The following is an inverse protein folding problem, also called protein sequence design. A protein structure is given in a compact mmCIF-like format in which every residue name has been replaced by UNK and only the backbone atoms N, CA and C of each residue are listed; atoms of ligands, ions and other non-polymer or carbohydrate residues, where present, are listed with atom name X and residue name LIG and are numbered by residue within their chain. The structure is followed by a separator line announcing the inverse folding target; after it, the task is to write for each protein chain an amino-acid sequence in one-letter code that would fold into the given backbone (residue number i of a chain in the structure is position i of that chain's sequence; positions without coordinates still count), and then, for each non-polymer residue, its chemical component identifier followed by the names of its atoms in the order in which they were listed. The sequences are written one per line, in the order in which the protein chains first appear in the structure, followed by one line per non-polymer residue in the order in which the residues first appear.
data_IF_130001348483
#
_entry.id   IF_130001348483
#
_cell.length_a   1.000
_cell.length_b   1.000
_cell.length_c   1.000
_cell.angle_alpha   90.00
_cell.angle_beta   90.00
_cell.angle_gamma   90.00
#
_symmetry.space_group_name_H-M   'P 1'
#
loop_
_entity.id
_entity.type
_entity.pdbx_description
1 polymer ?
#
# COMPACT_ATOMS: atom_id res chain seq x y z
N UNK A 1 27.83 0.97 -22.27
CA UNK A 1 26.88 -0.01 -22.80
C UNK A 1 26.86 -0.94 -22.12
N UNK A 2 25.53 -1.25 -21.04
CA UNK A 2 25.94 -2.63 -20.41
C UNK A 2 25.41 -3.73 -21.46
N UNK A 3 26.87 -4.33 -21.52
CA UNK A 3 26.60 -6.14 -22.12
C UNK A 3 25.40 -6.37 -21.46
N UNK A 4 24.27 -6.27 -21.50
CA UNK A 4 23.10 -7.28 -21.13
C UNK A 4 23.54 -9.27 -21.09
N UNK A 5 23.87 -9.68 -20.71
CA UNK A 5 23.84 -11.24 -20.53
C UNK A 5 22.50 -11.45 -20.54
N UNK A 6 21.84 -12.55 -21.93
CA UNK A 6 20.88 -13.16 -22.22
C UNK A 6 20.20 -13.61 -20.46
N UNK A 7 18.73 -12.86 -20.61
CA UNK A 7 18.19 -13.00 -19.59
C UNK A 7 17.75 -14.50 -19.81
N UNK A 8 18.04 -15.45 -18.94
CA UNK A 8 17.78 -16.78 -19.23
C UNK A 8 16.90 -17.53 -18.62
N UNK A 9 15.54 -16.46 -17.78
CA UNK A 9 14.67 -16.72 -17.12
C UNK A 9 13.14 -15.17 -18.28
N UNK A 10 12.42 -16.46 -18.43
CA UNK A 10 10.88 -15.60 -18.25
C UNK A 10 10.85 -14.70 -17.59
N UNK A 11 11.02 -12.91 -17.80
CA UNK A 11 10.33 -11.89 -16.98
C UNK A 11 9.11 -12.03 -16.38
N UNK A 12 9.63 -11.97 -15.03
CA UNK A 12 8.12 -11.78 -14.52
C UNK A 12 7.97 -10.34 -14.39
N UNK A 13 6.28 -9.99 -14.60
CA UNK A 13 5.26 -9.06 -15.57
C UNK A 13 6.08 -7.83 -13.42
N UNK A 14 6.09 -6.50 -14.18
CA UNK A 14 6.67 -5.77 -12.86
C UNK A 14 5.12 -5.57 -12.02
N UNK A 15 4.59 -6.14 -12.46
CA UNK A 15 3.06 -6.17 -11.39
C UNK A 15 2.89 -7.21 -10.31
N UNK A 16 3.21 -8.21 -11.15
CA UNK A 16 3.55 -9.52 -10.43
C UNK A 16 5.17 -9.79 -9.39
N UNK A 17 6.11 -8.38 -9.69
CA UNK A 17 7.34 -9.27 -8.92
C UNK A 17 7.03 -8.07 -7.25
N UNK A 18 7.02 -9.53 -6.57
CA UNK A 18 7.38 -9.09 -5.12
C UNK A 18 9.01 -8.47 -4.27
N UNK A 19 8.92 -7.23 -3.46
CA UNK A 19 10.26 -6.82 -3.21
C UNK A 19 10.86 -8.07 -2.67
N UNK A 20 12.24 -7.83 -3.07
CA UNK A 20 13.47 -8.82 -2.42
C UNK A 20 13.95 -8.66 -1.16
N UNK A 21 14.79 -9.41 -0.62
CA UNK A 21 15.60 -9.84 0.56
C UNK A 21 16.05 -8.10 0.84
N UNK A 22 16.15 -7.51 0.19
CA UNK A 22 16.92 -6.39 0.25
C UNK A 22 15.98 -5.53 0.92
N UNK A 23 14.89 -5.21 -0.39
CA UNK A 23 13.95 -4.37 0.23
C UNK A 23 13.56 -4.11 1.28
N UNK A 24 12.96 -5.65 2.04
CA UNK A 24 12.73 -6.31 3.00
C UNK A 24 13.49 -6.01 4.22
N UNK A 25 14.46 -6.37 4.05
CA UNK A 25 15.51 -5.52 5.12
C UNK A 25 15.87 -3.98 5.13
N UNK A 26 15.64 -3.13 3.96
CA UNK A 26 15.67 -1.68 4.24
C UNK A 26 13.83 -1.37 5.00
N UNK A 27 13.20 -1.95 4.75
CA UNK A 27 11.78 -1.79 5.76
C UNK A 27 12.44 -2.23 7.33
N UNK A 28 13.14 -2.64 7.84
CA UNK A 28 13.21 -3.51 9.07
C UNK A 28 14.13 -2.13 9.34
N UNK A 29 15.38 -1.92 8.68
CA UNK A 29 16.68 -0.73 9.16
C UNK A 29 15.18 0.53 8.96
N UNK A 30 14.32 0.48 8.44
CA UNK A 30 13.51 1.75 8.69
C UNK A 30 13.06 1.86 9.93
N UNK A 31 12.20 0.93 10.51
CA UNK A 31 10.97 0.54 12.12
C UNK A 31 12.06 0.59 12.74
N UNK A 32 13.19 0.16 12.67
CA UNK A 32 14.73 0.64 13.71
C UNK A 32 15.05 1.84 13.74
N UNK A 33 14.59 2.70 12.46
CA UNK A 33 15.22 3.92 12.57
C UNK A 33 16.61 4.10 12.60
N UNK A 34 17.28 2.78 11.68
CA UNK A 34 18.46 3.22 11.60
C UNK A 34 18.54 3.94 9.79
N UNK A 35 17.87 3.59 8.63
CA UNK A 35 17.58 3.94 7.66
C UNK A 35 17.24 5.33 8.34
N UNK A 36 17.85 6.46 7.72
CA UNK A 36 17.63 7.70 7.47
C UNK A 36 17.09 8.44 6.54
N UNK A 37 17.12 7.64 5.17
CA UNK A 37 16.38 8.08 3.92
C UNK A 37 16.92 7.60 2.75
N UNK A 38 15.75 7.09 2.03
CA UNK A 38 16.10 6.26 0.85
C UNK A 38 16.03 7.07 -0.35
N UNK A 39 17.21 6.95 -1.35
CA UNK A 39 17.35 7.50 -2.54
C UNK A 39 16.90 6.26 -3.74
N UNK A 40 15.93 6.57 -4.48
CA UNK A 40 16.00 5.57 -5.63
C UNK A 40 15.58 6.40 -6.63
N UNK A 41 16.30 5.37 -7.67
CA UNK A 41 16.19 5.58 -9.17
C UNK A 41 15.23 4.66 -9.96
N UNK A 42 14.48 3.65 -9.35
CA UNK A 42 13.87 2.71 -9.36
C UNK A 42 12.70 3.26 -10.42
N UNK A 43 11.94 3.13 -10.62
CA UNK A 43 10.01 2.86 -11.30
C UNK A 43 9.30 1.94 -10.91
N UNK A 44 9.85 1.29 -10.40
CA UNK A 44 9.04 -0.28 -10.56
C UNK A 44 8.59 -0.15 -9.09
N UNK A 45 7.78 0.33 -8.65
CA UNK A 45 7.32 0.60 -7.24
C UNK A 45 7.48 0.04 -5.98
N UNK A 46 8.64 -1.55 -6.16
CA UNK A 46 8.90 -1.92 -5.04
C UNK A 46 8.83 -1.66 -3.56
N UNK A 47 9.78 -0.51 -3.74
CA UNK A 47 9.96 0.01 -2.22
C UNK A 47 8.65 0.46 -1.79
N UNK A 48 8.02 0.97 -2.20
CA UNK A 48 6.44 1.75 -1.55
C UNK A 48 5.68 0.63 -1.33
N UNK A 49 5.61 -0.56 -2.38
CA UNK A 49 4.88 -1.85 -2.49
C UNK A 49 5.34 -2.43 -1.08
N UNK A 50 6.53 -2.83 -0.23
CA UNK A 50 7.39 -3.21 0.76
C UNK A 50 7.07 -2.51 1.88
N UNK A 51 6.48 -1.20 2.00
CA UNK A 51 6.11 -0.57 3.65
C UNK A 51 7.18 0.17 3.37
N UNK A 52 8.07 1.10 2.60
CA UNK A 52 9.03 1.81 2.86
C UNK A 52 8.30 3.39 2.87
N UNK A 53 7.93 3.88 3.86
CA UNK A 53 7.06 5.24 3.84
C UNK A 53 7.43 5.97 2.80
N UNK A 54 6.46 7.06 2.73
CA UNK A 54 6.48 7.91 1.42
C UNK A 54 7.29 9.30 2.40
N UNK A 55 7.80 9.49 3.15
CA UNK A 55 8.07 10.67 3.65
C UNK A 55 9.69 10.17 3.65
N UNK A 56 10.15 8.45 3.53
CA UNK A 56 11.54 8.46 3.89
C UNK A 56 12.07 8.13 2.62
N UNK A 57 11.45 7.84 1.45
CA UNK A 57 11.72 7.78 0.09
C UNK A 57 11.95 9.15 -0.92
N UNK A 58 12.69 9.33 -1.05
CA UNK A 58 13.12 10.01 -2.82
C UNK A 58 13.33 9.28 -4.04
N UNK A 59 11.83 9.37 -4.83
CA UNK A 59 11.73 8.98 -5.92
C UNK A 59 12.15 9.66 -7.01
N UNK A 60 13.60 9.49 -7.65
CA UNK A 60 14.04 10.77 -8.51
C UNK A 60 13.53 10.76 -9.96
N UNK A 61 12.82 9.54 -10.50
CA UNK A 61 12.55 8.88 -11.57
C UNK A 61 11.13 8.63 -11.80
N UNK A 62 10.61 8.97 -10.60
CA UNK A 62 9.05 8.98 -10.69
C UNK A 62 8.63 6.98 -10.19
N UNK A 63 7.53 6.93 -10.31
CA UNK A 63 7.13 5.41 -10.04
C UNK A 63 5.85 4.99 -10.89
N UNK A 64 6.27 4.00 -11.60
CA UNK A 64 5.05 3.65 -12.30
C UNK A 64 3.87 3.43 -12.05
N UNK A 65 3.72 3.28 -10.54
CA UNK A 65 2.60 2.84 -10.01
C UNK A 65 2.05 4.05 -9.05
N UNK A 66 2.35 5.15 -8.96
CA UNK A 66 1.66 6.56 -8.75
C UNK A 66 1.20 7.01 -9.99
N UNK A 67 -0.03 8.00 -9.40
CA UNK A 67 -0.56 9.03 -9.94
C UNK A 67 -1.50 10.08 -8.98
N UNK A 68 -1.07 11.24 -9.18
CA UNK A 68 -1.74 12.45 -8.64
C UNK A 68 -2.04 13.66 -9.06
N UNK A 69 -3.12 13.93 -8.17
CA UNK A 69 -3.95 14.90 -8.51
C UNK A 69 -2.88 17.04 -8.80
N UNK A 70 -2.76 17.39 -9.36
CA UNK A 70 -1.93 18.11 -9.72
C UNK A 70 -2.87 19.82 -8.78
N UNK A 71 -4.47 19.56 -8.43
CA UNK A 71 -5.07 20.65 -7.87
C UNK A 71 -4.57 20.30 -6.47
N UNK A 72 -4.97 18.99 -5.62
CA UNK A 72 -5.17 18.89 -4.54
C UNK A 72 -3.76 18.24 -3.67
N UNK A 73 -2.55 17.65 -4.84
CA UNK A 73 -1.57 17.27 -4.00
C UNK A 73 -1.19 16.01 -3.65
N UNK A 74 -2.79 15.56 -3.89
CA UNK A 74 -3.06 13.66 -3.05
C UNK A 74 -2.41 13.17 -4.29
N UNK A 75 -1.50 12.43 -3.72
CA UNK A 75 -0.95 10.72 -4.50
C UNK A 75 -2.11 10.01 -4.26
N UNK A 76 -1.75 8.75 -5.07
CA UNK A 76 -2.49 7.68 -5.12
C UNK A 76 -1.63 6.18 -5.65
N UNK A 77 -1.12 5.55 -4.47
CA UNK A 77 -0.33 4.57 -5.14
C UNK A 77 -1.63 3.25 -5.74
N UNK A 78 -1.08 2.53 -6.81
CA UNK A 78 -1.67 1.50 -7.61
C UNK A 78 -1.04 0.60 -7.45
N UNK A 79 -2.32 -0.51 -7.26
CA UNK A 79 -1.52 -1.75 -7.55
C UNK A 79 -1.46 -2.37 -9.30
N UNK A 80 -1.54 -1.14 -10.00
CA UNK A 80 -1.21 -1.45 -11.69
C UNK A 80 -0.46 0.12 -12.35
N UNK A 81 -0.38 -0.19 -13.48
CA UNK A 81 0.25 0.72 -13.85
C UNK A 81 -0.67 1.71 -14.36
N UNK A 82 0.66 3.07 -13.01
CA UNK A 82 -0.29 4.52 -13.35
C UNK A 82 -0.34 5.12 -14.64
N UNK A 83 1.10 5.12 -15.12
CA UNK A 83 1.16 5.44 -16.61
C UNK A 83 0.25 5.07 -17.93
N UNK A 84 -0.10 5.86 -18.58
CA UNK A 84 -0.88 6.06 -19.85
C UNK A 84 -0.13 4.77 -20.44
N UNK A 85 -1.12 3.44 -21.30
CA UNK A 85 -0.64 2.80 -22.20
C UNK A 85 -1.19 3.21 -23.67
N UNK A 86 -1.64 4.35 -24.09
CA UNK A 86 -2.16 4.57 -25.53
C UNK A 86 -1.40 5.68 -25.81
N UNK A 87 -1.37 5.58 -27.33
CA UNK A 87 -0.46 6.68 -28.35
C UNK A 87 -0.29 7.64 -28.18
N UNK A 88 0.01 8.43 -27.12
CA UNK A 88 -0.20 9.56 -26.65
C UNK A 88 0.74 10.05 -26.62
N UNK A 89 1.34 11.86 -26.61
CA UNK A 89 2.79 12.00 -26.63
C UNK A 89 3.58 11.99 -25.32
N UNK A 90 4.90 11.49 -25.41
CA UNK A 90 5.57 10.84 -24.54
C UNK A 90 5.36 12.19 -23.07
N UNK A 91 5.16 12.88 -23.29
CA UNK A 91 5.38 14.12 -22.24
C UNK A 91 3.67 14.46 -21.98
N UNK A 92 2.93 13.59 -22.47
CA UNK A 92 1.49 14.05 -21.89
C UNK A 92 1.40 12.66 -20.04
N UNK A 93 2.08 13.14 -19.53
CA UNK A 93 1.60 12.43 -18.29
C UNK A 93 0.03 12.36 -17.75
N UNK A 94 -0.43 12.96 -18.54
CA UNK A 94 -2.33 12.61 -18.18
C UNK A 94 -2.36 10.84 -17.72
N UNK A 95 -3.09 10.59 -16.90
CA UNK A 95 -3.03 9.09 -17.00
C UNK A 95 -4.88 8.18 -17.59
N UNK A 96 -5.62 9.60 -17.54
CA UNK A 96 -6.96 9.25 -18.31
C UNK A 96 -7.92 8.92 -16.93
N UNK A 97 -7.50 8.80 -15.82
CA UNK A 97 -8.19 8.74 -14.98
C UNK A 97 -8.57 9.97 -14.25
N UNK A 98 -9.39 10.59 -13.27
CA UNK A 98 -10.36 11.26 -12.49
C UNK A 98 -9.80 11.28 -11.24
N UNK A 99 -9.37 12.16 -10.42
CA UNK A 99 -9.24 12.70 -9.30
C UNK A 99 -10.84 12.06 -8.24
N UNK A 100 -10.26 11.00 -7.50
CA UNK A 100 -12.05 11.20 -6.58
C UNK A 100 -12.36 11.93 -5.68
N UNK A 101 -11.19 12.91 -5.37
CA UNK A 101 -11.21 13.57 -4.31
C UNK A 101 -11.63 14.86 -4.69
N UNK A 102 -11.23 14.95 -5.77
CA UNK A 102 -11.66 16.50 -6.61
C UNK A 102 -12.65 16.64 -7.54
N UNK A 103 -13.29 15.10 -7.86
CA UNK A 103 -14.46 14.58 -8.68
C UNK A 103 -14.08 15.18 -10.25
N UNK A 104 -13.26 15.95 -10.95
CA UNK A 104 -13.68 16.82 -12.03
C UNK A 104 -12.03 16.77 -12.68
N UNK A 105 -11.19 16.73 -11.53
CA UNK A 105 -9.18 17.17 -11.77
C UNK A 105 -8.56 15.80 -12.73
N UNK A 106 -8.41 15.64 -13.79
CA UNK A 106 -7.42 14.76 -14.15
C UNK A 106 -5.92 14.35 -13.47
N UNK A 107 -5.67 13.30 -13.13
CA UNK A 107 -4.57 12.47 -12.68
C UNK A 107 -3.35 12.27 -13.74
N UNK A 108 -2.30 12.64 -13.44
CA UNK A 108 -1.23 12.65 -13.81
C UNK A 108 -0.14 11.22 -13.75
N UNK A 109 0.41 10.96 -13.91
CA UNK A 109 1.26 10.00 -13.29
C UNK A 109 2.92 10.82 -13.28
N UNK A 110 4.03 9.73 -12.22
CA UNK A 110 4.80 10.54 -12.08
C UNK A 110 6.57 10.08 -12.53
N UNK A 111 6.42 9.50 -14.06
CA UNK A 111 7.45 8.98 -14.26
C UNK A 111 8.17 10.36 -15.03
N UNK A 112 9.47 10.08 -14.77
CA UNK A 112 10.35 10.95 -15.57
C UNK A 112 10.96 10.32 -17.13
N UNK A 113 10.24 11.32 -17.56
CA UNK A 113 10.96 11.15 -19.49
C UNK A 113 12.65 11.38 -19.66
N UNK A 114 12.78 11.10 -20.48
CA UNK A 114 14.38 12.24 -21.02
C UNK A 114 13.93 13.28 -21.49
N UNK A 115 14.80 14.08 -20.72
CA UNK A 115 14.59 15.36 -21.26
C UNK A 115 13.78 16.40 -20.30
N UNK A 116 13.04 15.50 -19.14
CA UNK A 116 12.58 16.21 -18.58
C UNK A 116 13.23 16.48 -17.07
N UNK A 117 12.82 17.53 -15.99
CA UNK A 117 13.30 17.86 -14.99
C UNK A 117 13.29 16.92 -13.94
N UNK A 118 14.08 16.24 -13.02
CA UNK A 118 14.08 15.58 -11.97
C UNK A 118 12.97 16.40 -10.85
N UNK A 119 11.99 15.70 -10.14
CA UNK A 119 11.07 16.50 -9.30
C UNK A 119 11.68 17.08 -8.18
N UNK A 120 11.13 18.57 -7.89
CA UNK A 120 12.33 19.17 -6.96
C UNK A 120 12.01 18.70 -5.56
N UNK A 121 10.47 18.42 -5.09
CA UNK A 121 10.64 18.08 -3.89
C UNK A 121 11.52 16.61 -3.56
N UNK A 122 11.69 15.49 -3.87
CA UNK A 122 12.09 14.54 -3.66
C UNK A 122 13.73 14.57 -4.20
N UNK A 123 14.11 15.60 -4.99
CA UNK A 123 15.81 16.03 -5.11
C UNK A 123 15.87 16.82 -4.08
N UNK A 124 15.06 17.65 -3.62
CA UNK A 124 15.76 18.35 -2.48
C UNK A 124 15.80 17.57 -0.75
N UNK A 125 14.89 16.87 -1.07
CA UNK A 125 15.06 16.16 0.21
C UNK A 125 15.95 14.93 0.03
N UNK A 126 16.62 14.57 -0.88
CA UNK A 126 17.44 13.58 -1.34
C UNK A 126 18.74 14.26 -0.98
N UNK A 127 18.79 15.43 -1.45
CA UNK A 127 20.00 16.52 -1.27
C UNK A 127 20.20 16.43 0.29
N UNK A 128 19.34 16.86 1.15
CA UNK A 128 19.27 17.34 2.47
C UNK A 128 19.59 16.04 3.26
N UNK A 129 19.21 15.26 2.99
CA UNK A 129 20.12 13.81 3.48
C UNK A 129 21.32 13.40 3.35
N UNK A 130 22.20 13.51 2.31
CA UNK A 130 23.02 13.40 1.79
C UNK A 130 24.16 14.26 2.71
N UNK A 131 23.84 15.89 2.92
CA UNK A 131 24.21 16.88 3.24
C UNK A 131 24.09 16.42 4.75
N UNK A 132 24.00 15.39 5.00
CA UNK A 132 23.79 14.98 7.02
C UNK A 132 24.56 14.01 6.98
N UNK A 133 24.32 12.87 5.72
CA UNK A 133 24.24 11.31 5.98
C UNK A 133 26.19 11.77 6.46
N UNK A 134 26.32 10.07 7.61
CA UNK A 134 27.72 10.26 7.86
C UNK A 134 27.82 8.52 6.97
N UNK A 135 26.80 8.35 7.06
CA UNK A 135 27.10 6.72 5.84
C UNK A 135 26.18 6.76 4.74
N UNK A 136 26.69 6.91 3.61
CA UNK A 136 25.98 6.35 2.00
C UNK A 136 26.52 5.16 1.58
N UNK A 137 25.03 3.94 1.58
CA UNK A 137 25.30 2.96 1.23
C UNK A 137 24.60 3.04 -0.42
N UNK A 138 25.33 2.48 -1.28
CA UNK A 138 24.44 2.30 -2.41
C UNK A 138 24.45 0.93 -3.13
N UNK A 139 23.28 0.49 -3.58
CA UNK A 139 23.39 -0.83 -3.58
C UNK A 139 22.53 -0.84 -5.50
N UNK A 140 23.30 -1.57 -5.65
CA UNK A 140 23.02 -2.00 -7.54
C UNK A 140 22.58 -0.98 -8.51
N UNK A 141 23.94 -0.14 -8.27
CA UNK A 141 23.37 1.49 -9.65
C UNK A 141 25.11 1.58 -10.10
N UNK A 142 24.49 1.84 -11.40
CA UNK A 142 25.94 1.75 -12.05
C UNK A 142 26.67 3.60 -11.62
N UNK A 143 25.60 4.28 -11.47
CA UNK A 143 26.34 5.81 -10.82
C UNK A 143 26.54 7.07 -12.20
N UNK A 144 25.61 6.36 -13.68
CA UNK A 144 26.45 6.66 -14.45
C UNK A 144 25.03 7.86 -15.29
N UNK A 145 23.66 8.12 -14.49
CA UNK A 145 23.36 8.72 -14.87
C UNK A 145 22.87 10.19 -13.75
N UNK A 146 23.30 11.25 -14.73
CA UNK A 146 23.16 12.86 -13.89
C UNK A 146 21.45 12.81 -14.26
N UNK A 147 21.09 13.61 -13.30
CA UNK A 147 21.88 14.38 -11.85
C UNK A 147 21.54 13.24 -10.83
N UNK A 148 21.28 12.06 -10.51
CA UNK A 148 20.97 11.33 -9.46
C UNK A 148 22.29 10.89 -9.17
N UNK A 149 23.36 10.66 -10.10
CA UNK A 149 24.80 10.43 -9.48
C UNK A 149 25.48 11.20 -8.65
N UNK A 150 25.23 12.48 -8.83
CA UNK A 150 25.70 13.67 -8.38
C UNK A 150 25.42 13.55 -6.70
N UNK A 151 24.35 13.02 -6.01
CA UNK A 151 23.91 12.85 -4.54
C UNK A 151 24.90 11.75 -4.10
N UNK A 152 25.49 10.48 -4.23
CA UNK A 152 26.57 9.73 -3.85
C UNK A 152 27.98 10.23 -3.85
N UNK A 153 27.96 11.24 -5.07
CA UNK A 153 29.08 12.34 -5.28
C UNK A 153 29.55 13.22 -4.49
N UNK A 154 28.50 13.97 -3.68
CA UNK A 154 28.74 14.99 -2.86
C UNK A 154 28.85 14.65 -1.37
N UNK A 155 28.54 13.13 -1.03
CA UNK A 155 28.94 12.56 0.00
C UNK A 155 30.23 11.62 -0.08
N UNK A 156 30.96 11.02 -0.79
CA UNK A 156 32.18 11.04 -1.04
C UNK A 156 33.18 11.93 -1.68
N UNK A 157 32.41 13.26 -1.95
CA UNK A 157 33.50 14.45 -2.00
C UNK A 157 34.06 15.00 -0.67
N UNK A 158 32.58 15.04 0.65
CA UNK A 158 32.89 15.20 1.25
C UNK A 158 33.83 14.61 2.23
N UNK A 159 33.43 13.30 2.60
CA UNK A 159 34.42 12.07 2.96
C UNK A 159 35.55 12.39 2.59
N UNK A 160 36.12 13.00 1.50
CA UNK A 160 37.21 12.79 0.77
C UNK A 160 37.92 14.09 1.64
N UNK A 161 37.48 15.30 0.82
CA UNK A 161 37.79 16.66 1.91
C UNK A 161 37.99 16.33 3.63
N UNK A 162 37.32 16.06 4.50
CA UNK A 162 37.08 15.29 5.54
C UNK A 162 38.62 14.71 6.00
N UNK A 163 39.34 13.45 5.04
CA UNK A 163 40.21 13.27 5.57
C UNK A 163 41.46 13.39 4.89
N UNK A 164 41.49 14.41 4.11
CA UNK A 164 42.76 15.71 3.74
C UNK A 164 42.39 16.44 4.88
N UNK A 165 41.65 17.12 5.99
CA UNK A 165 41.79 18.19 6.62
C UNK A 165 42.21 17.34 8.12
N UNK A 166 41.94 16.16 7.89
CA UNK A 166 42.12 15.19 9.47
C UNK A 166 43.54 14.48 9.59
N UNK A 167 43.89 14.52 8.26
CA UNK A 167 45.54 13.52 8.01
C UNK A 167 45.14 12.56 8.24
N UNK A 168 45.74 10.93 9.46
CA UNK A 168 45.79 9.88 9.18
C UNK A 168 44.41 9.45 10.47
N UNK A 169 43.52 10.91 10.55
CA UNK A 169 42.05 9.82 11.45
C UNK A 169 41.48 9.39 9.85
N UNK A 170 40.45 8.79 9.98
CA UNK A 170 39.22 8.51 9.44
C UNK A 170 38.39 9.33 9.19
N UNK A 171 37.26 9.60 7.84
CA UNK A 171 36.32 10.47 7.58
C UNK A 171 35.11 10.08 8.71
N UNK A 172 34.80 10.69 9.23
CA UNK A 172 33.24 10.84 10.06
C UNK A 172 31.86 10.21 8.68
N UNK A 173 32.53 10.89 7.69
CA UNK A 173 31.61 10.33 6.36
C UNK A 173 32.20 9.48 5.50
N UNK A 174 31.35 8.21 5.08
CA UNK A 174 31.71 7.43 4.24
C UNK A 174 30.49 7.08 3.56
N UNK A 175 31.46 6.69 1.92
CA UNK A 175 30.76 5.98 1.08
C UNK A 175 31.24 4.72 0.65
N UNK A 176 29.94 3.66 0.77
CA UNK A 176 29.94 2.67 0.29
C UNK A 176 29.01 2.50 -0.87
N UNK A 177 30.15 1.69 -2.10
CA UNK A 177 29.10 1.19 -3.20
C UNK A 177 29.22 -0.32 -3.44
N UNK A 178 28.29 -1.00 -3.06
CA UNK A 178 28.06 -2.70 -3.65
C UNK A 178 27.20 -2.38 -4.98
N UNK A 179 28.19 -3.01 -5.62
CA UNK A 179 27.67 -3.21 -7.48
C UNK A 179 28.10 -4.41 -7.96
N UNK A 180 28.14 -4.78 -9.16
CA UNK A 180 28.52 -6.11 -9.58
C UNK A 180 29.58 -5.48 -10.35
N UNK A 181 28.94 -4.21 -11.22
CA UNK A 181 29.83 -3.79 -11.94
C UNK A 181 30.78 -2.69 -11.25
N UNK A 182 31.86 -2.21 -11.98
CA UNK A 182 32.63 -1.28 -11.45
C UNK A 182 31.65 -0.02 -11.80
N UNK A 183 32.27 1.13 -10.98
CA UNK A 183 30.92 2.39 -10.80
C UNK A 183 32.44 3.50 -11.12
N UNK A 184 31.21 4.81 -12.01
CA UNK A 184 31.93 6.20 -12.27
C UNK A 184 32.52 6.46 -10.70
N UNK A 185 32.11 6.35 -9.80
CA UNK A 185 32.58 6.72 -8.25
C UNK A 185 33.19 5.92 -7.43
N UNK A 186 34.06 4.94 -7.75
CA UNK A 186 34.64 3.85 -6.92
C UNK A 186 36.14 4.28 -6.30
N UNK A 187 36.25 5.39 -6.93
CA UNK A 187 37.67 6.00 -6.62
C UNK A 187 37.01 6.87 -5.14
N UNK A 188 35.97 7.29 -4.87
CA UNK A 188 35.60 7.98 -3.59
C UNK A 188 35.30 6.90 -2.37
N UNK A 189 35.29 5.79 -2.90
CA UNK A 189 35.25 4.75 -1.92
C UNK A 189 36.82 4.86 -1.37
N UNK A 190 37.11 5.22 -0.17
CA UNK A 190 38.26 6.30 0.73
C UNK A 190 39.04 4.92 1.62
N UNK A 191 38.62 4.11 2.21
CA UNK A 191 38.79 2.30 2.63
C UNK A 191 38.55 1.14 1.17
N UNK A 192 39.39 0.78 0.87
CA UNK A 192 39.48 -0.37 0.32
C UNK A 192 38.73 -1.53 -0.10
N UNK A 193 37.86 -1.48 1.69
CA UNK A 193 36.90 -2.83 2.06
C UNK A 193 35.13 -1.87 1.66
N UNK A 194 34.68 -0.60 1.33
CA UNK A 194 33.94 0.30 0.55
C UNK A 194 33.47 -0.07 -0.27
N UNK A 195 34.22 -0.76 -1.43
CA UNK A 195 33.74 -0.74 -2.48
C UNK A 195 33.62 -2.73 -2.56
N UNK A 196 32.06 -2.88 -2.88
CA UNK A 196 31.64 -4.46 -2.30
C UNK A 196 31.14 -5.42 -3.83
N UNK A 197 31.78 -5.96 -4.36
CA UNK A 197 31.33 -6.75 -5.47
C UNK A 197 30.93 -7.51 -5.27
N UNK A 198 29.02 -7.32 -4.79
CA UNK A 198 27.99 -8.67 -4.21
C UNK A 198 26.83 -8.15 -5.24
N UNK A 199 25.84 -9.46 -5.07
CA UNK A 199 24.49 -8.77 -5.38
C UNK A 199 23.77 -7.87 -4.18
N UNK A 200 23.37 -7.01 -4.00
CA UNK A 200 22.72 -6.82 -3.08
C UNK A 200 21.79 -7.74 -1.70
N UNK A 201 21.52 -8.49 -2.04
CA UNK A 201 20.69 -9.54 -1.48
C UNK A 201 21.52 -10.37 -0.65
N UNK A 202 22.60 -10.69 -0.96
CA UNK A 202 24.07 -11.16 -0.66
C UNK A 202 24.54 -10.57 0.81
N UNK A 203 24.44 -9.26 -0.09
CA UNK A 203 25.26 -8.26 1.14
C UNK A 203 24.27 -8.05 2.64
N UNK A 204 23.11 -7.45 1.68
CA UNK A 204 21.76 -7.36 3.36
C UNK A 204 21.54 -8.23 4.08
N UNK A 205 21.69 -9.76 3.07
CA UNK A 205 21.51 -10.57 4.31
C UNK A 205 22.76 -10.98 5.15
N UNK A 206 24.00 -10.28 4.93
CA UNK A 206 25.15 -10.78 5.85
C UNK A 206 24.83 -9.25 6.77
N UNK A 207 24.57 -8.40 6.40
CA UNK A 207 24.13 -6.99 7.41
C UNK A 207 23.63 -7.08 8.40
N UNK A 208 22.52 -7.70 7.94
CA UNK A 208 21.44 -7.80 9.11
C UNK A 208 21.79 -9.22 9.98
N UNK A 209 22.17 -9.88 9.49
CA UNK A 209 22.79 -11.24 10.37
C UNK A 209 23.93 -10.27 11.30
N UNK A 210 24.48 -9.72 10.88
CA UNK A 210 25.50 -9.32 11.74
C UNK A 210 24.71 -7.90 12.90
N UNK A 211 23.68 -7.23 12.42
CA UNK A 211 22.96 -6.70 13.42
C UNK A 211 22.39 -7.02 14.25
N UNK A 212 22.08 -8.19 13.99
CA UNK A 212 21.12 -9.13 14.82
C UNK A 212 19.75 -9.25 14.45
N UNK A 213 19.17 -8.45 13.34
CA UNK A 213 17.67 -8.15 12.75
C UNK A 213 17.31 -9.38 11.95
N UNK A 214 15.83 -9.91 12.01
CA UNK A 214 15.65 -10.55 11.47
C UNK A 214 15.21 -9.31 9.58
N UNK A 215 14.85 -10.28 8.55
CA UNK A 215 14.21 -9.78 7.47
C UNK A 215 13.10 -10.30 7.61
N UNK A 216 12.35 -9.20 7.63
CA UNK A 216 10.95 -9.43 7.41
C UNK A 216 10.26 -10.42 6.60
N UNK A 217 9.24 -11.06 6.53
CA UNK A 217 7.97 -11.73 5.24
C UNK A 217 7.61 -10.26 4.50
N UNK A 218 7.30 -10.69 3.37
CA UNK A 218 6.68 -9.48 2.41
C UNK A 218 5.23 -10.10 2.70
N UNK A 219 4.39 -8.82 2.84
CA UNK A 219 2.54 -9.41 2.88
C UNK A 219 2.32 -8.22 2.26
N UNK A 220 1.17 -8.84 1.32
CA UNK A 220 0.36 -7.14 0.96
C UNK A 220 -0.58 -7.09 1.95
N UNK A 221 -0.47 -5.94 1.99
CA UNK A 221 -1.48 -5.37 3.03
C UNK A 221 -2.61 -4.32 2.45
N UNK A 222 -4.36 -4.82 2.77
CA UNK A 222 -4.99 -4.18 2.14
C UNK A 222 -6.00 -3.86 3.09
N UNK A 223 -6.54 -2.56 3.01
CA UNK A 223 -8.05 -1.98 3.94
C UNK A 223 -9.37 -2.11 3.11
N UNK A 224 -10.24 -2.77 4.02
CA UNK A 224 -11.16 -2.92 3.54
C UNK A 224 -12.29 -2.36 4.25
N UNK A 225 -12.83 -1.08 3.98
CA UNK A 225 -14.30 -0.96 4.59
C UNK A 225 -15.75 -1.37 4.11
N UNK A 226 -15.98 -1.86 4.76
CA UNK A 226 -18.11 -2.54 4.73
C UNK A 226 -18.34 -1.07 5.33
N UNK A 227 -19.51 -1.11 4.93
CA UNK A 227 -20.40 0.34 5.25
C UNK A 227 -21.57 -0.84 4.79
N UNK A 228 -22.58 -0.46 6.14
CA UNK A 228 -24.31 -1.52 5.51
C UNK A 228 -24.98 -0.36 6.28
N UNK A 229 -25.65 0.37 5.29
CA UNK A 229 -27.08 0.97 5.60
C UNK A 229 -28.51 0.07 5.58
N UNK A 230 -29.08 -0.05 6.65
CA UNK A 230 -29.71 -0.74 7.25
C UNK A 230 -31.28 0.63 7.21
N UNK A 231 -32.11 0.38 6.41
CA UNK A 231 -33.70 0.74 6.59
C UNK A 231 -33.93 0.69 7.58
N UNK A 232 -35.10 1.60 7.81
CA UNK A 232 -35.61 1.48 8.98
C UNK A 232 -37.13 0.81 9.65
N UNK A 233 -36.96 -0.28 8.03
CA UNK A 233 -38.05 -1.23 8.36
C UNK A 233 -36.88 -2.84 8.37
N UNK A 234 -36.59 -3.07 9.35
CA UNK A 234 -35.30 -4.35 9.17
C UNK A 234 -36.44 -5.71 8.40
N UNK A 235 -37.77 -5.47 8.32
CA UNK A 235 -38.28 -7.18 8.04
C UNK A 235 -38.68 -6.59 6.34
N UNK A 236 -38.90 -5.03 6.07
CA UNK A 236 -39.67 -5.30 4.73
C UNK A 236 -38.42 -4.47 3.59
N UNK A 237 -37.54 -3.67 3.86
CA UNK A 237 -36.83 -2.64 3.99
C UNK A 237 -35.93 -3.15 2.71
N UNK A 238 -34.96 -1.78 2.38
CA UNK A 238 -34.18 -2.22 1.62
C UNK A 238 -32.93 -1.72 2.08
N UNK A 239 -31.96 -2.43 2.34
CA UNK A 239 -30.80 -2.41 2.86
C UNK A 239 -29.60 -2.28 1.62
N UNK A 240 -28.82 -1.99 1.83
CA UNK A 240 -27.56 -1.72 1.22
C UNK A 240 -26.41 -1.54 1.65
N UNK A 241 -25.12 -2.40 1.12
CA UNK A 241 -23.84 -2.77 1.64
C UNK A 241 -23.09 -1.71 0.56
N UNK A 242 -22.42 -1.12 1.13
CA UNK A 242 -20.73 -0.53 0.14
C UNK A 242 -19.52 -1.10 0.59
N UNK A 243 -18.79 -1.82 -0.59
CA UNK A 243 -17.37 -2.29 0.03
C UNK A 243 -16.14 -1.40 -0.70
N UNK A 244 -15.48 -0.93 0.02
CA UNK A 244 -14.89 0.05 -0.52
C UNK A 244 -12.78 -0.42 0.05
N UNK A 245 -12.05 -0.29 -0.83
CA UNK A 245 -10.61 -0.22 -0.06
C UNK A 245 -10.42 1.23 0.35
N UNK A 246 -9.34 1.76 0.94
CA UNK A 246 -9.06 2.41 1.48
C UNK A 246 -7.50 2.35 2.04
N UNK A 247 -6.71 3.07 1.76
CA UNK A 247 -4.84 3.23 2.21
C UNK A 247 -4.88 3.46 3.33
N UNK A 248 -3.88 3.79 3.66
CA UNK A 248 -3.32 3.85 5.00
C UNK A 248 -4.12 5.33 6.26
N UNK A 249 -4.33 5.99 5.56
CA UNK A 249 -4.78 7.03 6.17
C UNK A 249 -6.36 7.04 6.56
N UNK A 250 -6.92 5.71 6.12
CA UNK A 250 -8.07 5.46 6.13
C UNK A 250 -9.45 6.10 5.21
N UNK A 251 -8.75 7.40 4.25
CA UNK A 251 -9.76 8.32 3.66
C UNK A 251 -9.25 8.28 2.07
N UNK A 252 -8.24 7.91 1.54
CA UNK A 252 -7.46 7.78 0.43
C UNK A 252 -8.14 6.17 -0.77
N UNK A 253 -9.20 6.76 -1.29
CA UNK A 253 -9.70 5.25 -1.98
C UNK A 253 -8.00 4.70 -2.80
N UNK A 254 -8.25 3.16 -2.47
CA UNK A 254 -7.56 2.17 -2.99
C UNK A 254 -8.66 1.35 -3.27
N UNK A 255 -7.85 1.14 -5.20
CA UNK A 255 -8.67 0.27 -5.78
C UNK A 255 -7.82 -1.86 -5.87
N UNK A 256 -8.09 -2.63 -5.38
CA UNK A 256 -7.68 -3.25 -5.47
C UNK A 256 -8.19 -4.56 -5.44
N UNK A 257 -9.89 -4.34 -5.46
CA UNK A 257 -10.73 -5.35 -6.08
C UNK A 257 -11.28 -5.21 -6.92
N UNK A 258 -11.14 -6.74 -8.07
CA UNK A 258 -12.15 -6.36 -9.43
C UNK A 258 -13.62 -6.52 -9.16
N UNK A 259 -13.88 -7.55 -8.43
CA UNK A 259 -15.61 -7.58 -8.52
C UNK A 259 -16.26 -8.18 -6.44
N UNK A 260 -16.70 -7.76 -6.07
CA UNK A 260 -17.27 -7.96 -4.94
C UNK A 260 -19.38 -8.69 -5.30
N UNK A 261 -18.89 -9.84 -4.44
CA UNK A 261 -20.27 -10.66 -4.53
C UNK A 261 -20.94 -10.71 -3.33
N UNK A 262 -22.32 -10.18 -3.15
CA UNK A 262 -22.87 -10.16 -1.59
C UNK A 262 -23.74 -11.88 -2.28
N UNK A 263 -23.92 -12.63 -1.08
CA UNK A 263 -24.46 -13.58 -0.81
C UNK A 263 -25.33 -13.46 0.59
N UNK A 264 -26.42 -13.66 0.55
CA UNK A 264 -27.61 -13.58 1.63
C UNK A 264 -28.03 -14.46 2.12
N UNK A 265 -28.74 -15.04 3.42
CA UNK A 265 -29.30 -16.24 3.71
C UNK A 265 -30.55 -16.59 2.80
N UNK A 266 -30.94 -15.72 2.49
CA UNK A 266 -32.67 -15.61 1.43
C UNK A 266 -32.79 -15.19 0.46
N UNK A 267 -31.54 -15.11 0.00
CA UNK A 267 -31.58 -14.13 -1.41
C UNK A 267 -30.48 -14.62 -2.48
N UNK A 268 -30.83 -14.67 -4.04
CA UNK A 268 -30.41 -14.58 -5.59
C UNK A 268 -28.58 -14.05 -4.71
N UNK A 269 -27.66 -14.73 -5.31
CA UNK A 269 -26.16 -13.78 -5.20
C UNK A 269 -26.45 -12.16 -5.69
N UNK A 270 -25.62 -11.40 -5.72
CA UNK A 270 -25.44 -10.52 -6.47
C UNK A 270 -23.81 -10.20 -6.67
N UNK A 271 -23.88 -9.15 -7.36
CA UNK A 271 -22.44 -9.76 -8.28
C UNK A 271 -22.14 -7.85 -8.67
N UNK A 272 -20.93 -7.00 -8.66
CA UNK A 272 -20.57 -5.66 -8.95
C UNK A 272 -19.35 -6.19 -9.20
N UNK A 273 -18.83 -5.42 -10.49
CA UNK A 273 -17.85 -5.62 -11.28
C UNK A 273 -16.83 -4.01 -11.51
N UNK A 274 -17.57 -2.76 -11.00
CA UNK A 274 -17.01 -1.53 -10.76
C UNK A 274 -17.44 -0.77 -10.01
N UNK A 275 -16.15 -0.62 -9.72
CA UNK A 275 -16.40 1.00 -8.46
C UNK A 275 -17.66 2.07 -8.83
N UNK A 276 -18.15 2.39 -7.57
CA UNK A 276 -18.06 1.64 -5.78
C UNK A 276 -19.04 0.55 -6.27
N UNK A 277 -18.47 -0.29 -5.29
CA UNK A 277 -19.23 -1.78 -5.29
C UNK A 277 -20.44 -1.43 -4.21
N UNK A 278 -21.46 -1.08 -4.61
CA UNK A 278 -22.88 -1.09 -3.57
C UNK A 278 -23.89 -1.99 -3.64
N UNK A 279 -24.00 -2.91 -3.46
CA UNK A 279 -24.94 -3.97 -3.03
C UNK A 279 -26.39 -3.88 -2.50
N UNK A 280 -27.44 -4.03 -3.06
CA UNK A 280 -28.78 -4.20 -1.98
C UNK A 280 -29.32 -5.22 -2.08
N UNK A 281 -29.94 -5.88 -0.37
CA UNK A 281 -30.86 -6.58 -0.32
C UNK A 281 -32.09 -6.21 -0.12
N UNK A 282 -33.11 -6.91 0.28
CA UNK A 282 -34.37 -6.93 0.84
C UNK A 282 -34.54 -8.64 1.41
N UNK A 283 -35.09 -8.12 3.16
CA UNK A 283 -35.34 -9.34 3.72
C UNK A 283 -35.38 -8.91 5.14
N UNK A 284 -35.69 -9.69 6.01
CA UNK A 284 -35.71 -9.83 7.27
C UNK A 284 -34.17 -10.01 7.98
N UNK A 285 -33.58 -9.22 8.17
CA UNK A 285 -32.54 -9.04 9.07
C UNK A 285 -32.42 -10.24 10.69
N UNK A 286 -32.15 -11.34 10.23
CA UNK A 286 -31.97 -12.20 11.69
C UNK A 286 -33.59 -13.60 11.42
N UNK A 287 -33.47 -14.33 11.87
CA UNK A 287 -34.42 -15.11 12.53
C UNK A 287 -34.60 -14.08 14.11
N UNK A 288 -35.11 -14.16 14.61
CA UNK A 288 -35.87 -14.18 16.22
C UNK A 288 -34.93 -14.59 16.70
N UNK A 289 -33.57 -14.54 17.58
CA UNK A 289 -33.22 -15.51 18.73
C UNK A 289 -34.34 -15.53 19.88
N UNK A 290 -34.89 -17.29 19.34
CA UNK A 290 -36.17 -17.81 20.19
C UNK A 290 -35.65 -17.71 21.28
N UNK A 291 -34.24 -17.56 22.60
CA UNK A 291 -33.99 -17.92 23.46
C UNK A 291 -35.14 -16.26 24.47
N UNK A 292 -35.26 -15.57 23.66
CA UNK A 292 -35.53 -14.61 24.42
C UNK A 292 -37.16 -15.00 24.82
N UNK A 293 -37.88 -15.87 23.94
CA UNK A 293 -39.29 -15.89 24.25
C UNK A 293 -39.69 -17.71 25.17
N UNK A 294 -38.56 -18.00 25.93
CA UNK A 294 -38.72 -18.88 26.92
C UNK A 294 -38.39 -18.82 28.12
N UNK A 295 -37.77 -17.58 28.49
CA UNK A 295 -38.10 -16.49 29.88
C UNK A 295 -38.92 -16.00 30.43
N UNK A 296 -39.77 -15.72 30.94
CA UNK A 296 -40.48 -15.14 31.55
C UNK A 296 -42.13 -15.17 31.05
N UNK A 297 -42.75 -16.15 31.02
CA UNK A 297 -44.40 -16.73 30.67
C UNK A 297 -45.22 -15.68 32.50
N UNK A 298 -43.89 -15.12 32.98
CA UNK A 298 -44.71 -14.85 34.72
C UNK A 298 -44.46 -13.10 35.03
N UNK A 299 -43.49 -12.22 34.65
CA UNK A 299 -43.22 -11.27 34.74
C UNK A 299 -43.89 -10.25 34.07
N UNK A 300 -44.63 -9.27 34.11
CA UNK A 300 -45.41 -8.44 33.40
C UNK A 300 -44.50 -6.98 33.67
N UNK A 301 -42.99 -7.06 33.94
CA UNK A 301 -42.04 -5.57 34.47
C UNK A 301 -41.20 -5.24 33.13
N UNK A 302 -41.42 -5.91 32.25
CA UNK A 302 -40.04 -5.70 30.95
C UNK A 302 -40.51 -5.44 29.45
N UNK A 303 -40.63 -4.15 29.88
CA UNK A 303 -41.95 -3.34 28.29
C UNK A 303 -40.51 -2.48 27.60
N UNK A 304 -39.27 -2.79 28.10
CA UNK A 304 -38.54 -2.26 27.23
C UNK A 304 -37.28 -3.00 26.79
N UNK A 305 -37.62 -3.90 26.76
CA UNK A 305 -36.59 -5.01 25.58
C UNK A 305 -36.27 -4.50 24.12
N UNK A 306 -34.99 -4.11 24.01
CA UNK A 306 -34.82 -3.56 22.78
C UNK A 306 -34.12 -5.04 22.04
N UNK A 307 -35.38 -5.56 21.09
CA UNK A 307 -34.78 -6.60 20.27
C UNK A 307 -33.80 -6.22 19.33
N UNK A 308 -32.89 -7.19 19.19
CA UNK A 308 -31.66 -6.93 18.23
C UNK A 308 -32.36 -8.01 16.96
N UNK A 309 -31.68 -7.66 15.81
CA UNK A 309 -31.54 -8.66 14.87
C UNK A 309 -30.67 -8.99 14.40
N UNK A 310 -29.96 -9.82 13.63
CA UNK A 310 -28.64 -10.19 13.14
C UNK A 310 -28.67 -10.79 11.57
N UNK A 311 -27.96 -10.37 10.95
CA UNK A 311 -27.52 -11.11 9.44
C UNK A 311 -26.33 -11.16 9.24
N UNK A 312 -25.59 -12.54 8.73
CA UNK A 312 -24.29 -12.48 8.25
C UNK A 312 -24.18 -12.73 7.14
N UNK A 313 -23.52 -11.71 6.51
CA UNK A 313 -24.19 -11.25 4.85
C UNK A 313 -22.36 -12.36 4.90
N UNK A 314 -22.26 -13.22 3.54
CA UNK A 314 -21.16 -13.49 2.94
C UNK A 314 -20.80 -12.31 1.60
N UNK A 315 -19.56 -11.67 1.84
CA UNK A 315 -19.54 -10.85 0.88
C UNK A 315 -18.06 -11.90 0.25
N UNK A 316 -18.15 -12.11 -1.26
CA UNK A 316 -17.23 -12.62 -2.38
C UNK A 316 -16.30 -11.35 -2.83
N UNK A 317 -15.21 -11.71 -2.41
CA UNK A 317 -14.00 -10.40 -2.80
C UNK A 317 -13.22 -11.05 -4.11
N UNK A 318 -12.69 -11.00 -4.67
CA UNK A 318 -12.47 -11.16 -6.16
C UNK A 318 -11.05 -10.11 -6.27
N UNK A 319 -10.21 -9.99 -5.85
CA UNK A 319 -9.16 -9.05 -6.17
C UNK A 319 -8.41 -8.93 -7.44
N UNK A 320 -7.85 -8.15 -7.97
CA UNK A 320 -7.06 -7.67 -9.12
C UNK A 320 -6.22 -8.62 -9.62
N UNK A 321 -5.82 -9.46 -8.65
CA UNK A 321 -4.56 -10.52 -8.75
C UNK A 321 -3.43 -9.95 -9.13
N UNK A 322 -2.66 -9.38 -8.85
CA UNK A 322 -1.17 -9.23 -9.00
C UNK A 322 -0.55 -9.39 -8.28
N UNK A 323 -0.43 -9.98 -7.26
CA UNK A 323 0.60 -10.38 -6.28
C UNK A 323 -0.08 -12.38 -6.65
N UNK A 324 -1.15 -12.92 -7.33
CA UNK A 324 -1.68 -13.99 -7.04
C UNK A 324 -3.14 -14.57 -6.42
N UNK A 325 -3.25 -13.12 -5.50
CA UNK A 325 -4.11 -13.47 -4.37
C UNK A 325 -5.54 -14.00 -4.63
N UNK A 326 -5.80 -15.48 -3.80
CA UNK A 326 -6.75 -16.15 -4.41
C UNK A 326 -8.21 -15.56 -4.24
N UNK A 327 -9.43 -15.28 -4.34
CA UNK A 327 -10.79 -14.40 -4.16
C UNK A 327 -10.39 -15.22 -2.49
N UNK A 328 -11.48 -14.49 -1.72
CA UNK A 328 -11.92 -14.34 -0.16
C UNK A 328 -13.48 -14.05 0.12
N UNK A 329 -13.93 -15.56 1.10
CA UNK A 329 -15.45 -14.73 1.28
C UNK A 329 -15.01 -14.43 2.57
N UNK A 330 -15.30 -13.13 3.03
CA UNK A 330 -15.60 -12.35 4.08
C UNK A 330 -17.24 -12.48 4.81
N UNK A 331 -16.70 -12.94 6.14
CA UNK A 331 -17.93 -13.17 6.75
C UNK A 331 -18.58 -12.13 7.45
N UNK A 332 -19.86 -11.17 7.07
CA UNK A 332 -19.48 -9.55 7.87
C UNK A 332 -20.82 -9.87 8.60
N UNK A 333 -21.07 -9.46 9.84
CA UNK A 333 -22.33 -9.42 10.60
C UNK A 333 -23.28 -8.30 10.96
N UNK A 334 -24.04 -7.73 10.10
CA UNK A 334 -24.93 -6.81 10.26
C UNK A 334 -25.94 -6.70 11.39
N UNK A 335 -25.96 -6.19 12.05
CA UNK A 335 -26.75 -5.56 13.29
C UNK A 335 -27.57 -4.49 13.64
N UNK A 336 -29.13 -4.71 13.60
CA UNK A 336 -30.10 -3.28 13.42
C UNK A 336 -30.91 -4.06 14.85
N UNK A 337 -31.05 -2.69 15.61
CA UNK A 337 -32.24 -2.75 16.86
C UNK A 337 -33.81 -2.20 15.81
N UNK A 338 -34.70 -3.25 16.75
CA UNK A 338 -36.35 -3.17 16.16
C UNK A 338 -36.67 -2.34 16.31
N UNK A 339 -37.87 -1.35 16.22
CA UNK A 339 -38.89 -0.51 16.96
C UNK A 339 -39.40 -1.38 17.98
N UNK A 340 -39.67 -0.50 18.79
CA UNK A 340 -40.93 -1.02 20.01
C UNK A 340 -42.30 -1.61 19.16
N UNK A 341 -42.51 -2.79 19.50
CA UNK A 341 -43.98 -3.21 19.19
C UNK A 341 -45.56 -2.12 19.43
N UNK A 342 -45.47 -1.29 18.17
CA UNK A 342 -46.92 -0.41 17.70
C UNK A 342 -46.49 0.77 17.55
N UNK A 343 -44.57 0.98 17.46
CA UNK A 343 -44.11 2.17 16.65
C UNK A 343 -44.59 2.54 15.27
N UNK A 344 -44.43 3.10 14.35
CA UNK A 344 -44.69 3.02 13.22
C UNK A 344 -43.25 2.87 12.84
N UNK A 345 -43.10 2.25 11.25
CA UNK A 345 -41.92 1.94 10.88
C UNK A 345 -41.02 3.65 10.22
N UNK A 346 -40.67 4.44 11.34
CA UNK A 346 -40.17 5.65 11.04
C UNK A 346 -38.93 6.56 11.47
N UNK A 347 -38.22 5.04 12.19
CA UNK A 347 -36.95 5.33 12.75
C UNK A 347 -36.44 5.95 11.55
N UNK A 348 -35.01 6.10 12.58
CA UNK A 348 -33.73 6.50 11.56
C UNK A 348 -33.26 5.26 10.54
N UNK A 349 -32.71 5.43 9.48
CA UNK A 349 -31.81 4.39 8.74
C UNK A 349 -30.79 4.11 10.05
N UNK A 350 -29.95 3.32 9.93
CA UNK A 350 -28.51 3.17 10.69
C UNK A 350 -27.92 2.30 9.87
N UNK A 351 -26.70 3.32 9.95
CA UNK A 351 -25.40 3.31 9.04
C UNK A 351 -24.22 2.43 10.25
N UNK A 352 -23.39 1.57 10.14
CA UNK A 352 -22.52 1.02 10.21
C UNK A 352 -21.45 0.78 9.16
N UNK A 353 -20.07 0.93 9.66
CA UNK A 353 -19.18 0.94 9.10
C UNK A 353 -17.76 0.61 9.82
N UNK A 354 -17.79 -0.57 9.05
CA UNK A 354 -16.39 -1.83 9.73
C UNK A 354 -15.47 -1.75 8.93
N UNK A 355 -14.36 -2.03 9.71
CA UNK A 355 -12.74 -1.78 8.68
C UNK A 355 -12.19 -3.21 9.12
N UNK A 356 -11.61 -3.60 8.35
CA UNK A 356 -10.93 -4.86 7.98
C UNK A 356 -9.64 -5.04 7.54
N UNK A 357 -8.51 -5.11 7.88
CA UNK A 357 -7.31 -5.47 7.68
C UNK A 357 -7.12 -6.98 6.68
N UNK A 358 -7.11 -6.74 5.68
CA UNK A 358 -6.46 -8.22 4.63
C UNK A 358 -5.61 -8.28 4.50
N UNK A 359 -4.39 -9.49 5.13
CA UNK A 359 -3.23 -9.74 4.98
C UNK A 359 -2.88 -10.79 3.99
N UNK A 360 -2.01 -10.34 3.08
CA UNK A 360 -1.83 -11.74 2.22
C UNK A 360 -0.25 -12.09 2.33
N UNK A 361 0.10 -13.39 2.20
CA UNK A 361 1.42 -13.79 1.92
C UNK A 361 1.50 -14.74 0.92
N UNK A 362 2.05 -13.80 -0.18
CA UNK A 362 2.02 -14.40 -1.94
C UNK A 362 2.89 -16.07 -1.78
N UNK A 363 3.99 -16.09 -0.58
CA UNK A 363 4.64 -17.45 -0.97
C UNK A 363 4.22 -18.54 -0.32
N UNK A 364 3.10 -18.10 0.38
CA UNK A 364 1.97 -19.34 0.95
C UNK A 364 1.00 -19.59 0.62
N UNK A 365 0.56 -18.30 -0.23
CA UNK A 365 -0.90 -18.13 -0.75
C UNK A 365 -2.12 -18.01 0.47
N UNK A 366 -1.62 -18.11 1.43
CA UNK A 366 -2.47 -17.51 2.91
C UNK A 366 -3.16 -16.16 3.19
N UNK A 367 -4.04 -16.13 3.79
CA UNK A 367 -5.17 -14.57 3.86
C UNK A 367 -4.60 -14.58 5.41
N UNK A 368 -4.89 -13.83 5.95
CA UNK A 368 -5.32 -13.08 7.39
C UNK A 368 -5.75 -11.98 7.46
N UNK A 369 -7.27 -12.32 8.11
CA UNK A 369 -8.09 -11.15 7.98
C UNK A 369 -9.02 -10.69 9.58
N UNK A 370 -8.15 -9.38 10.08
CA UNK A 370 -8.68 -8.94 11.21
C UNK A 370 -9.43 -7.98 11.38
N UNK A 371 -10.51 -7.78 12.04
CA UNK A 371 -11.25 -6.76 12.62
C UNK A 371 -10.38 -5.63 12.91
N UNK A 372 -10.48 -4.13 12.42
CA UNK A 372 -9.56 -3.11 12.58
C UNK A 372 -10.35 -2.39 13.67
N UNK A 373 -11.66 -1.66 12.69
CA UNK A 373 -12.52 -1.09 14.03
C UNK A 373 -13.83 -1.15 13.84
N UNK A 374 -15.00 -1.30 14.42
CA UNK A 374 -16.27 -0.95 13.85
C UNK A 374 -17.15 0.62 14.32
N UNK A 375 -18.31 1.25 14.17
CA UNK A 375 -18.52 2.44 14.45
C UNK A 375 -19.76 1.98 13.98
N UNK A 376 -21.01 2.50 14.56
CA UNK A 376 -22.33 2.73 14.36
C UNK A 376 -22.70 4.43 14.42
N UNK A 377 -23.34 5.02 13.64
CA UNK A 377 -24.12 6.23 13.63
C UNK A 377 -25.96 6.07 13.80
#
# INVERSE_FOLDING_TARGET
MAQGRQATKKSVDTLQAIPTQTHMALVELQERGILKGLISQNCDGLHRRSGIRADMISELHGNTNIEHCKQCGKEFLRDFYAVALDNRPLHDHRTGRKCPICITQPLHDTIIHFSEDLPLAPWTRAEANCEKADLCLVLGSSLTVTPANELPQLVGERAAAQKKSRGNQDANTNLVICNLQDTDLDYLCLNPDHRIFAKADDLMQQVMHYLQLPIPEFHVRQRLIVETDVDADPAGGRHTVTVKGVDEDNTTPASFLRTVKLVTARGRPRMVKTEPFVLGWRGMLGELEEEALQSNASDWEHKDAVMSVSEVLTLGLEFMGNYGEPSYELQHTVQASLPQCGAAAQGPRMVTRTSYNLIYNPQNGEWTVNLHSSSRN
#
